data_IF_127050863501
#
_entry.id   IF_127050863501
#
_cell.length_a   1.000
_cell.length_b   1.000
_cell.length_c   1.000
_cell.angle_alpha   90.00
_cell.angle_beta   90.00
_cell.angle_gamma   90.00
#
_symmetry.space_group_name_H-M   'P 1'
#
loop_
_entity.id
_entity.type
_entity.pdbx_description
1 polymer ?
#
# COMPACT_ATOMS: atom_id res chain seq x y z
N UNK A 1 -25.28 66.33 28.74
CA UNK A 1 -23.95 65.22 29.29
C UNK A 1 -24.54 63.43 29.17
N UNK A 2 -25.97 63.53 28.67
CA UNK A 2 -26.61 61.99 28.31
C UNK A 2 -25.60 61.32 27.12
N UNK A 3 -25.75 62.29 26.14
CA UNK A 3 -25.34 61.48 24.22
C UNK A 3 -23.84 61.48 24.86
N UNK A 4 -22.98 61.84 25.17
CA UNK A 4 -21.54 62.01 25.43
C UNK A 4 -21.34 60.45 26.14
N UNK A 5 -21.53 60.36 27.39
CA UNK A 5 -21.36 58.92 28.06
C UNK A 5 -21.74 57.39 27.39
N UNK A 6 -23.17 57.88 26.16
CA UNK A 6 -23.33 56.32 25.90
C UNK A 6 -22.53 56.34 24.84
N UNK A 7 -21.76 57.37 23.82
CA UNK A 7 -20.64 57.15 22.99
C UNK A 7 -19.62 56.63 23.51
N UNK A 8 -19.34 57.01 24.56
CA UNK A 8 -17.85 56.62 25.34
C UNK A 8 -18.22 54.85 26.07
N UNK A 9 -19.43 54.27 26.01
CA UNK A 9 -19.76 52.99 26.61
C UNK A 9 -19.92 52.19 25.00
N UNK A 10 -20.17 52.80 24.44
CA UNK A 10 -20.74 51.75 22.88
C UNK A 10 -19.05 51.79 22.21
N UNK A 11 -18.17 52.83 22.40
CA UNK A 11 -16.96 52.81 21.95
C UNK A 11 -16.24 51.35 22.67
N UNK A 12 -16.25 51.84 24.18
CA UNK A 12 -15.96 50.94 24.82
C UNK A 12 -16.08 49.43 25.00
N UNK A 13 -16.76 49.11 24.52
CA UNK A 13 -17.71 47.87 24.17
C UNK A 13 -17.34 47.22 23.07
N UNK A 14 -17.42 48.21 21.96
CA UNK A 14 -16.65 47.75 20.78
C UNK A 14 -15.02 47.43 20.91
N UNK A 15 -14.37 48.14 21.62
CA UNK A 15 -13.14 48.22 22.06
C UNK A 15 -12.95 46.75 23.04
N UNK A 16 -13.72 46.53 23.80
CA UNK A 16 -13.93 45.25 24.39
C UNK A 16 -14.03 43.80 23.53
N UNK A 17 -14.83 43.88 22.76
CA UNK A 17 -14.97 43.31 21.56
C UNK A 17 -14.43 42.82 20.73
N UNK A 18 -13.63 44.24 20.41
CA UNK A 18 -12.74 43.84 19.55
C UNK A 18 -11.34 42.71 20.13
N UNK A 19 -11.00 43.15 21.52
CA UNK A 19 -9.89 42.54 22.10
C UNK A 19 -10.22 41.41 22.75
N UNK A 20 -11.23 41.20 22.84
CA UNK A 20 -11.79 39.84 23.47
C UNK A 20 -12.75 39.23 22.61
N UNK A 21 -12.70 39.15 21.17
CA UNK A 21 -13.25 37.95 20.56
C UNK A 21 -11.97 36.39 21.03
N UNK A 22 -13.28 35.51 21.77
CA UNK A 22 -12.25 34.25 21.84
C UNK A 22 -11.96 33.63 20.27
N UNK A 23 -10.44 33.69 19.90
CA UNK A 23 -9.80 32.96 19.03
C UNK A 23 -10.54 31.86 18.46
N UNK A 24 -11.35 31.47 17.77
CA UNK A 24 -11.58 30.22 16.98
C UNK A 24 -10.98 29.54 17.04
N UNK A 25 -9.65 29.71 16.77
CA UNK A 25 -8.64 28.53 16.78
C UNK A 25 -8.66 28.46 18.34
N UNK A 26 -8.79 27.48 18.83
CA UNK A 26 -7.93 26.43 19.81
C UNK A 26 -6.76 26.29 19.16
N UNK A 27 -5.72 26.92 18.88
CA UNK A 27 -4.17 26.46 18.41
C UNK A 27 -4.21 25.59 19.74
N UNK A 28 -4.47 23.98 19.33
CA UNK A 28 -3.54 22.91 20.19
C UNK A 28 -2.01 24.15 20.61
N UNK A 29 -1.79 23.77 21.43
CA UNK A 29 -0.77 24.20 22.11
C UNK A 29 0.27 22.78 21.33
N UNK A 30 1.20 23.21 20.93
CA UNK A 30 2.30 22.55 19.94
C UNK A 30 3.50 22.65 21.32
N UNK A 31 3.01 21.27 22.57
CA UNK A 31 4.37 21.18 23.04
C UNK A 31 5.09 21.04 22.22
N UNK A 32 5.93 22.08 22.39
CA UNK A 32 7.36 21.79 21.69
C UNK A 32 7.80 20.74 21.10
N UNK A 33 8.18 20.71 20.23
CA UNK A 33 8.60 19.65 19.14
C UNK A 33 9.91 18.77 19.79
N UNK A 34 9.57 17.46 19.93
CA UNK A 34 10.12 16.83 20.92
C UNK A 34 11.57 16.51 19.23
N UNK A 35 12.73 16.13 19.78
CA UNK A 35 13.84 16.34 18.45
C UNK A 35 13.04 15.57 17.38
N UNK A 36 12.42 15.64 16.32
CA UNK A 36 12.52 14.95 15.07
C UNK A 36 13.88 15.05 14.66
N UNK A 37 14.20 14.00 14.28
CA UNK A 37 15.53 13.59 13.41
C UNK A 37 15.86 14.24 12.35
N UNK A 38 15.02 15.20 11.98
CA UNK A 38 15.21 15.22 10.08
C UNK A 38 14.19 16.45 10.11
N UNK A 39 13.99 17.34 10.97
CA UNK A 39 13.24 18.91 10.54
C UNK A 39 14.99 19.52 10.25
N UNK A 40 15.17 19.32 8.86
CA UNK A 40 15.40 20.70 8.27
C UNK A 40 14.86 21.68 8.26
N UNK A 41 15.69 22.84 9.11
CA UNK A 41 14.96 24.15 9.18
C UNK A 41 14.89 24.76 7.96
N UNK A 42 13.67 24.79 7.48
CA UNK A 42 13.28 25.70 6.07
C UNK A 42 11.83 25.59 6.49
N UNK A 43 12.00 27.23 6.92
CA UNK A 43 10.27 28.06 7.44
C UNK A 43 9.58 27.56 5.63
N UNK A 44 8.69 26.87 6.17
CA UNK A 44 7.52 26.61 5.15
C UNK A 44 6.49 27.77 5.18
N UNK A 45 6.75 28.99 4.24
CA UNK A 45 5.58 29.91 3.75
C UNK A 45 4.24 28.89 3.61
N UNK A 46 3.49 28.79 4.48
CA UNK A 46 2.86 28.21 4.06
C UNK A 46 1.60 29.02 3.42
N UNK A 47 1.37 28.98 1.98
CA UNK A 47 0.48 29.58 1.45
C UNK A 47 -0.78 29.01 1.50
N UNK A 48 -2.10 28.70 1.75
CA UNK A 48 -3.04 28.32 1.85
C UNK A 48 -3.87 27.88 0.38
N UNK A 49 -3.65 27.00 0.39
CA UNK A 49 -4.10 26.24 -1.05
C UNK A 49 -5.66 27.04 -1.75
N UNK A 50 -5.49 28.23 -2.18
CA UNK A 50 -7.04 28.47 -2.59
C UNK A 50 -7.65 27.61 -3.34
N UNK A 51 -8.78 26.94 -2.46
CA UNK A 51 -9.41 26.06 -4.01
C UNK A 51 -10.57 26.53 -4.52
N UNK A 52 -9.97 26.77 -5.55
CA UNK A 52 -10.88 27.48 -6.88
C UNK A 52 -11.69 26.42 -7.61
N UNK A 53 -13.51 27.02 -6.58
CA UNK A 53 -14.38 25.81 -7.05
C UNK A 53 -14.72 26.69 -8.60
N UNK A 54 -14.33 25.64 -9.29
CA UNK A 54 -15.16 25.18 -10.23
C UNK A 54 -16.30 25.14 -10.55
N UNK A 55 -16.97 26.07 -11.49
CA UNK A 55 -18.41 26.03 -11.52
C UNK A 55 -18.81 24.78 -12.08
N UNK A 56 -19.99 23.49 -12.01
CA UNK A 56 -20.68 22.34 -12.17
C UNK A 56 -21.14 22.66 -13.52
N UNK A 57 -20.24 22.38 -14.46
CA UNK A 57 -21.00 22.00 -15.69
C UNK A 57 -21.68 21.14 -16.26
N UNK A 58 -22.67 20.65 -15.56
CA UNK A 58 -23.63 19.49 -16.38
C UNK A 58 -23.77 19.87 -17.82
N UNK A 59 -23.00 18.49 -18.26
CA UNK A 59 -23.72 17.74 -19.40
C UNK A 59 -23.32 16.59 -19.73
N UNK A 60 -24.43 16.06 -19.09
CA UNK A 60 -24.12 14.23 -19.63
C UNK A 60 -24.25 14.10 -20.87
N UNK A 61 -22.96 13.59 -21.14
CA UNK A 61 -22.61 12.93 -22.41
C UNK A 61 -22.89 11.19 -21.97
N UNK A 62 -24.13 10.43 -22.51
CA UNK A 62 -24.34 9.57 -23.20
C UNK A 62 -23.11 9.10 -24.23
N UNK A 63 -22.42 7.93 -23.70
CA UNK A 63 -21.69 7.63 -24.67
C UNK A 63 -19.56 7.22 -24.18
N UNK A 64 -19.93 5.92 -23.25
CA UNK A 64 -18.62 5.06 -23.04
C UNK A 64 -19.24 3.68 -22.91
N UNK A 65 -19.72 3.16 -24.06
CA UNK A 65 -19.27 1.76 -24.03
C UNK A 65 -17.85 1.23 -24.02
N UNK A 66 -18.23 0.55 -22.88
CA UNK A 66 -17.40 -0.94 -23.32
C UNK A 66 -15.77 -1.20 -23.01
N UNK A 67 -15.12 -0.95 -22.00
CA UNK A 67 -13.96 -1.27 -21.60
C UNK A 67 -13.78 -2.25 -20.31
N UNK A 68 -14.55 -2.75 -20.26
CA UNK A 68 -14.45 -3.73 -18.66
C UNK A 68 -14.05 -5.22 -19.06
N UNK A 69 -12.71 -5.23 -18.62
CA UNK A 69 -12.27 -6.45 -18.58
C UNK A 69 -13.14 -7.30 -17.77
N UNK A 70 -14.48 -7.26 -17.83
CA UNK A 70 -15.27 -8.37 -16.86
C UNK A 70 -14.35 -9.98 -16.61
N UNK A 71 -13.68 -10.23 -15.48
CA UNK A 71 -13.78 -11.37 -15.13
C UNK A 71 -15.00 -12.38 -15.41
N UNK A 72 -15.26 -13.12 -15.99
CA UNK A 72 -16.26 -13.72 -16.59
C UNK A 72 -16.76 -14.49 -15.19
N UNK A 73 -17.52 -14.06 -14.52
CA UNK A 73 -18.00 -14.62 -13.02
C UNK A 73 -18.95 -15.76 -14.12
N UNK A 74 -18.46 -16.66 -13.76
CA UNK A 74 -20.05 -18.09 -13.90
C UNK A 74 -21.41 -17.26 -13.44
N UNK A 75 -22.31 -17.14 -14.07
CA UNK A 75 -23.94 -16.86 -13.24
C UNK A 75 -23.96 -18.20 -12.10
N UNK A 76 -23.19 -18.87 -11.52
CA UNK A 76 -23.28 -20.03 -10.61
C UNK A 76 -22.89 -19.60 -9.18
N UNK A 77 -24.27 -18.82 -8.57
CA UNK A 77 -23.86 -18.50 -7.24
C UNK A 77 -24.30 -20.05 -6.67
N UNK A 78 -23.06 -19.88 -4.86
CA UNK A 78 -23.19 -21.11 -4.51
C UNK A 78 -24.03 -20.58 -3.21
N UNK A 79 -24.96 -21.07 -3.23
CA UNK A 79 -26.39 -21.15 -2.37
C UNK A 79 -26.00 -21.53 -1.01
N UNK A 80 -25.71 -22.74 -0.40
CA UNK A 80 -25.31 -23.62 -0.02
C UNK A 80 -23.67 -23.98 0.58
N UNK A 81 -22.93 -22.81 0.94
CA UNK A 81 -21.48 -23.27 1.47
C UNK A 81 -21.76 -23.69 3.12
N UNK A 82 -21.22 -24.13 3.65
CA UNK A 82 -20.52 -24.49 4.74
C UNK A 82 -19.83 -23.41 5.46
N UNK A 83 -19.45 -22.95 4.33
CA UNK A 83 -18.88 -21.23 5.11
C UNK A 83 -18.76 -20.45 4.70
N UNK A 84 -19.13 -19.15 5.35
CA UNK A 84 -19.56 -17.77 5.48
C UNK A 84 -18.33 -17.22 4.33
N UNK A 85 -19.28 -15.86 3.64
CA UNK A 85 -18.46 -15.21 3.17
C UNK A 85 -17.18 -14.34 3.73
N UNK A 86 -17.54 -14.27 5.15
CA UNK A 86 -16.31 -13.64 6.22
C UNK A 86 -15.52 -15.09 6.28
N UNK A 87 -15.69 -16.19 6.53
CA UNK A 87 -14.71 -17.40 6.38
C UNK A 87 -14.13 -17.67 5.26
N UNK A 88 -14.12 -17.48 4.31
CA UNK A 88 -13.50 -17.29 3.01
C UNK A 88 -12.55 -16.19 2.37
N UNK A 89 -13.50 -15.09 2.95
CA UNK A 89 -12.63 -13.93 3.00
C UNK A 89 -11.42 -14.02 3.98
N UNK A 90 -11.65 -14.52 5.14
CA UNK A 90 -10.12 -14.88 5.89
C UNK A 90 -8.96 -15.57 5.66
N UNK A 91 -9.80 -16.77 4.80
CA UNK A 91 -9.13 -17.81 4.60
C UNK A 91 -8.20 -17.19 3.67
N UNK A 92 -8.76 -16.93 2.53
CA UNK A 92 -8.37 -15.80 1.65
C UNK A 92 -6.80 -14.94 1.71
N UNK A 93 -7.00 -13.87 2.96
CA UNK A 93 -6.43 -12.92 3.61
C UNK A 93 -5.42 -13.87 4.23
N UNK A 94 -5.37 -15.07 5.15
CA UNK A 94 -4.57 -15.55 5.38
C UNK A 94 -3.68 -16.50 4.57
N UNK A 95 -4.05 -16.98 3.10
CA UNK A 95 -3.34 -17.23 2.58
C UNK A 95 -1.94 -16.87 1.70
N UNK A 96 -2.52 -15.65 1.78
CA UNK A 96 -1.69 -14.43 1.15
C UNK A 96 -0.64 -14.16 2.63
N UNK A 97 -1.10 -14.12 3.59
CA UNK A 97 0.28 -14.31 4.80
C UNK A 97 1.54 -15.80 4.37
N UNK A 98 0.71 -16.64 3.95
CA UNK A 98 0.80 -17.87 3.80
C UNK A 98 1.57 -18.55 3.03
N UNK A 99 1.96 -17.45 1.91
CA UNK A 99 2.08 -18.00 0.30
C UNK A 99 3.31 -18.74 0.66
N UNK A 100 4.58 -18.09 1.18
CA UNK A 100 5.55 -18.75 1.50
C UNK A 100 6.15 -20.02 1.89
N UNK A 101 5.45 -20.10 2.85
CA UNK A 101 4.95 -21.57 3.54
C UNK A 101 4.59 -22.11 2.77
N UNK A 102 3.03 -22.25 2.29
CA UNK A 102 2.23 -22.62 0.84
C UNK A 102 3.22 -23.12 -0.11
N UNK A 103 3.69 -22.57 -0.26
CA UNK A 103 4.60 -22.66 -1.70
C UNK A 103 5.93 -23.90 -1.64
N UNK A 104 6.82 -23.46 -0.53
CA UNK A 104 7.33 -24.61 -0.02
C UNK A 104 6.40 -26.57 0.26
N UNK A 105 5.54 -26.09 1.23
CA UNK A 105 4.90 -27.57 1.98
C UNK A 105 4.45 -28.49 0.69
N UNK A 106 3.87 -27.62 -0.75
CA UNK A 106 3.91 -27.93 -2.12
C UNK A 106 4.56 -28.47 -2.81
N UNK A 107 6.06 -28.16 -2.47
CA UNK A 107 6.73 -28.49 -3.13
C UNK A 107 8.25 -29.19 -3.06
N UNK A 108 7.54 -30.01 -0.87
CA UNK A 108 8.56 -30.72 -0.63
C UNK A 108 7.74 -31.16 0.96
N UNK A 109 7.33 -32.47 0.78
CA UNK A 109 6.36 -33.02 1.87
C UNK A 109 7.34 -32.89 3.24
N UNK A 110 8.39 -32.70 2.86
CA UNK A 110 9.51 -33.28 4.49
C UNK A 110 9.94 -31.48 4.96
N UNK A 111 9.22 -30.50 4.44
CA UNK A 111 9.46 -29.19 4.45
C UNK A 111 9.82 -29.23 5.85
N UNK A 112 10.82 -28.64 6.62
CA UNK A 112 11.24 -27.63 7.94
C UNK A 112 10.83 -26.54 8.05
N UNK A 113 10.33 -25.40 8.41
CA UNK A 113 10.29 -24.17 8.66
C UNK A 113 11.24 -23.91 8.85
N UNK A 114 11.72 -24.69 10.55
CA UNK A 114 13.00 -23.98 10.95
C UNK A 114 14.76 -23.99 10.74
N UNK A 115 14.71 -25.51 10.04
CA UNK A 115 15.58 -25.50 9.05
C UNK A 115 15.54 -24.69 7.97
N UNK A 116 14.63 -24.21 7.07
CA UNK A 116 14.65 -22.88 6.31
C UNK A 116 14.93 -21.42 7.27
N UNK A 117 14.68 -21.09 8.08
CA UNK A 117 15.37 -20.43 8.80
C UNK A 117 16.53 -20.04 8.81
N UNK A 118 16.98 -20.79 9.64
CA UNK A 118 18.41 -21.14 10.34
C UNK A 118 19.26 -21.22 8.94
N UNK A 119 18.51 -21.65 7.66
CA UNK A 119 19.93 -21.61 6.60
C UNK A 119 19.78 -19.78 6.17
N UNK A 120 18.33 -19.75 5.97
CA UNK A 120 18.66 -18.41 5.41
C UNK A 120 19.04 -16.96 6.63
N UNK A 121 19.25 -17.46 7.90
CA UNK A 121 20.17 -16.88 8.75
C UNK A 121 21.09 -16.75 9.14
N UNK A 122 22.11 -18.00 8.38
CA UNK A 122 23.20 -18.63 8.73
C UNK A 122 23.85 -17.51 8.96
N UNK A 123 24.20 -16.52 8.13
CA UNK A 123 24.97 -15.48 7.75
C UNK A 123 24.85 -14.54 9.27
N UNK A 124 23.74 -14.49 9.95
CA UNK A 124 23.91 -13.81 11.15
C UNK A 124 24.44 -14.41 12.37
N UNK A 125 24.46 -15.66 12.04
CA UNK A 125 25.07 -16.31 13.49
C UNK A 125 26.21 -15.84 14.02
N UNK A 126 27.02 -14.88 13.09
CA UNK A 126 28.13 -14.54 13.99
C UNK A 126 28.26 -13.34 14.79
N UNK A 127 26.85 -12.98 14.50
CA UNK A 127 26.22 -11.47 15.44
C UNK A 127 25.72 -11.95 16.13
N UNK A 128 24.58 -13.35 16.14
CA UNK A 128 23.33 -13.66 16.88
C UNK A 128 23.90 -15.07 16.80
N UNK A 129 24.53 -16.00 17.63
CA UNK A 129 24.59 -17.03 17.89
C UNK A 129 23.83 -17.97 18.43
N UNK A 130 22.42 -17.24 19.11
CA UNK A 130 21.41 -17.98 19.81
C UNK A 130 20.11 -18.23 18.42
N UNK A 131 20.23 -17.42 17.12
CA UNK A 131 18.82 -17.55 16.29
C UNK A 131 18.90 -18.76 15.57
N UNK A 132 17.84 -19.17 15.79
CA UNK A 132 16.47 -18.76 16.38
C UNK A 132 16.23 -18.70 17.47
N UNK A 133 16.00 -18.18 18.38
CA UNK A 133 15.45 -18.31 19.84
C UNK A 133 14.64 -19.56 20.06
N UNK A 134 14.34 -20.07 21.45
CA UNK A 134 13.39 -20.86 21.67
C UNK A 134 12.25 -20.27 21.19
N UNK A 135 11.41 -19.00 21.45
CA UNK A 135 10.34 -18.00 21.16
C UNK A 135 10.27 -18.40 19.94
N UNK A 136 11.00 -17.48 18.96
CA UNK A 136 10.91 -17.79 17.49
C UNK A 136 10.89 -19.04 16.59
N UNK A 137 11.75 -20.31 17.26
CA UNK A 137 11.48 -21.69 16.95
C UNK A 137 9.76 -21.57 17.13
N UNK A 138 9.39 -21.69 18.24
CA UNK A 138 8.17 -21.98 18.94
C UNK A 138 7.04 -21.34 17.87
N UNK A 139 7.47 -19.90 17.40
CA UNK A 139 6.35 -19.31 16.65
C UNK A 139 6.44 -19.43 15.22
N UNK A 140 7.76 -20.03 14.54
CA UNK A 140 7.70 -20.26 13.25
C UNK A 140 7.41 -21.97 13.12
N UNK A 141 7.09 -22.76 13.92
CA UNK A 141 6.61 -23.86 13.87
C UNK A 141 4.79 -24.05 13.83
N UNK A 142 4.31 -22.81 14.89
CA UNK A 142 2.56 -22.51 15.13
C UNK A 142 2.56 -22.00 13.64
N UNK A 143 2.77 -21.18 13.31
CA UNK A 143 2.35 -20.48 11.96
C UNK A 143 2.68 -21.23 10.70
N UNK A 144 3.94 -21.94 10.52
CA UNK A 144 3.89 -23.47 9.74
C UNK A 144 2.49 -24.12 9.86
N UNK A 145 2.49 -24.62 10.97
CA UNK A 145 1.07 -24.82 11.37
C UNK A 145 -0.40 -24.98 10.99
N UNK A 146 -0.52 -23.42 11.16
CA UNK A 146 -1.52 -22.99 10.83
C UNK A 146 -1.82 -22.35 9.00
N UNK A 147 -0.41 -22.66 8.46
CA UNK A 147 -0.87 -22.33 6.87
C UNK A 147 -0.61 -23.61 6.60
N UNK A 148 -0.26 -24.89 7.27
CA UNK A 148 -0.60 -26.34 6.53
C UNK A 148 -2.16 -26.75 7.24
N UNK A 149 -2.44 -26.64 7.99
CA UNK A 149 -4.21 -26.34 8.24
C UNK A 149 -4.90 -25.40 7.25
N UNK A 150 -4.62 -24.42 6.97
CA UNK A 150 -5.20 -24.03 6.12
C UNK A 150 -5.21 -24.07 4.73
N UNK A 151 -3.94 -24.77 4.06
CA UNK A 151 -3.69 -25.46 2.49
C UNK A 151 -4.50 -26.57 2.78
N UNK A 152 -4.63 -27.94 3.73
CA UNK A 152 -5.53 -28.70 3.72
C UNK A 152 -6.99 -28.72 3.65
N UNK A 153 -7.17 -27.43 4.56
CA UNK A 153 -8.77 -27.01 4.47
C UNK A 153 -9.11 -26.25 3.42
N UNK A 154 -8.28 -25.61 2.49
CA UNK A 154 -8.71 -25.37 1.03
C UNK A 154 -8.54 -26.09 -0.42
N UNK A 155 -7.93 -27.19 0.23
CA UNK A 155 -7.65 -27.93 -0.95
C UNK A 155 -8.97 -29.23 -0.41
N UNK A 156 -9.60 -29.13 0.49
CA UNK A 156 -11.22 -29.92 0.43
C UNK A 156 -11.78 -29.21 0.27
N UNK A 157 -12.07 -27.54 -0.12
CA UNK A 157 -13.08 -27.46 -1.26
C UNK A 157 -13.21 -27.43 -2.53
N UNK A 158 -14.73 -27.77 -2.35
CA UNK A 158 -15.22 -27.79 -3.74
C UNK A 158 -14.55 -26.35 -4.82
N UNK A 159 -13.85 -25.47 -5.09
CA UNK A 159 -13.37 -24.57 -5.91
C UNK A 159 -13.53 -24.80 -6.86
N UNK A 160 -14.17 -23.55 -7.96
CA UNK A 160 -14.00 -23.69 -9.38
C UNK A 160 -13.22 -23.62 -10.31
N UNK A 161 -13.26 -24.08 -10.92
CA UNK A 161 -11.84 -24.18 -12.35
C UNK A 161 -11.75 -22.86 -12.69
N UNK A 162 -10.49 -22.33 -12.44
CA UNK A 162 -9.88 -21.55 -13.27
C UNK A 162 -10.30 -21.52 -15.11
N UNK A 163 -11.21 -20.53 -15.49
CA UNK A 163 -10.70 -20.34 -17.01
C UNK A 163 -9.14 -19.70 -17.65
N UNK A 164 -9.34 -20.70 -18.30
CA UNK A 164 -7.51 -20.88 -18.90
C UNK A 164 -7.78 -20.61 -20.25
N UNK A 165 -8.59 -20.20 -21.05
CA UNK A 165 -9.01 -19.81 -21.80
C UNK A 165 -7.70 -19.23 -23.05
N UNK A 166 -7.27 -18.14 -21.89
CA UNK A 166 -6.07 -17.39 -22.16
C UNK A 166 -4.24 -17.83 -22.12
N UNK A 167 -4.54 -18.98 -22.18
CA UNK A 167 -3.50 -19.93 -21.97
C UNK A 167 -2.33 -19.62 -21.51
N UNK A 168 -2.49 -19.17 -20.27
CA UNK A 168 -1.80 -19.05 -19.07
C UNK A 168 -1.58 -20.10 -18.01
N UNK A 169 -0.46 -20.82 -18.29
CA UNK A 169 -0.11 -21.87 -17.32
C UNK A 169 0.31 -20.79 -15.92
N UNK A 170 0.13 -20.98 -14.36
CA UNK A 170 0.10 -20.72 -13.31
C UNK A 170 0.83 -21.56 -12.54
N UNK A 171 1.86 -21.36 -11.47
CA UNK A 171 2.44 -22.34 -11.00
C UNK A 171 1.13 -22.96 -10.11
N UNK A 172 0.89 -23.98 -9.36
CA UNK A 172 -0.13 -24.64 -8.25
C UNK A 172 -0.80 -24.03 -7.18
N UNK A 173 0.09 -23.52 -6.46
CA UNK A 173 -0.07 -23.06 -5.58
C UNK A 173 -0.93 -20.93 -5.59
N UNK A 174 -0.52 -21.02 -6.69
CA UNK A 174 -1.24 -19.44 -7.59
C UNK A 174 -2.19 -19.61 -8.17
N UNK A 175 -2.56 -21.26 -8.41
CA UNK A 175 -4.22 -21.37 -9.11
C UNK A 175 -5.15 -21.54 -7.97
N UNK A 176 -4.75 -22.28 -6.78
CA UNK A 176 -5.40 -22.44 -5.96
C UNK A 176 -5.51 -21.03 -5.24
N UNK A 177 -4.74 -20.48 -5.19
CA UNK A 177 -5.23 -18.85 -4.67
C UNK A 177 -6.36 -17.83 -5.23
N UNK A 178 -5.77 -18.40 -6.24
CA UNK A 178 -6.82 -18.01 -7.55
C UNK A 178 -8.50 -18.72 -7.23
N UNK A 179 -8.09 -19.37 -7.52
CA UNK A 179 -9.63 -20.39 -7.55
C UNK A 179 -10.19 -19.98 -6.30
N UNK A 180 -9.58 -19.92 -4.96
CA UNK A 180 -9.69 -19.11 -3.58
C UNK A 180 -10.57 -18.45 -3.47
N UNK A 181 -10.35 -17.13 -4.44
CA UNK A 181 -10.94 -15.95 -4.55
C UNK A 181 -11.69 -15.81 -6.02
N UNK A 182 -11.98 -16.64 -6.55
CA UNK A 182 -13.46 -16.99 -7.15
C UNK A 182 -14.02 -17.37 -6.79
N UNK A 183 -14.08 -18.41 -5.56
CA UNK A 183 -14.74 -18.80 -4.73
C UNK A 183 -15.64 -17.89 -3.87
N UNK A 184 -14.60 -16.62 -3.33
CA UNK A 184 -14.89 -15.55 -2.47
C UNK A 184 -16.45 -15.34 -3.12
N UNK A 185 -16.39 -14.63 -4.51
CA UNK A 185 -16.55 -13.70 -5.50
C UNK A 185 -18.48 -14.75 -5.84
N UNK A 186 -18.21 -15.83 -5.76
CA UNK A 186 -19.63 -16.80 -5.49
C UNK A 186 -20.62 -16.75 -4.81
N UNK A 187 -19.87 -16.53 -3.73
CA UNK A 187 -20.70 -16.47 -2.01
C UNK A 187 -21.37 -15.27 -2.04
N UNK A 188 -22.58 -15.31 -1.24
CA UNK A 188 -23.47 -14.34 -1.03
C UNK A 188 -23.35 -13.75 0.52
N UNK A 189 -22.66 -12.72 0.64
CA UNK A 189 -22.96 -11.84 1.79
C UNK A 189 -23.92 -11.73 2.53
N UNK A 190 -24.05 -12.23 3.59
CA UNK A 190 -25.46 -12.11 4.59
C UNK A 190 -25.69 -11.03 5.67
N UNK A 191 -23.99 -10.92 5.91
CA UNK A 191 -24.15 -9.45 7.02
C UNK A 191 -24.06 -8.21 7.28
N UNK A 192 -24.09 -7.24 7.74
CA UNK A 192 -23.44 -5.93 6.91
C UNK A 192 -21.90 -6.08 6.92
N UNK A 193 -21.07 -6.59 7.91
CA UNK A 193 -20.05 -6.89 7.66
C UNK A 193 -19.40 -7.43 6.54
N UNK A 194 -19.73 -8.33 6.18
CA UNK A 194 -19.76 -9.35 4.68
C UNK A 194 -19.94 -8.13 3.36
N UNK A 195 -21.07 -7.84 3.91
CA UNK A 195 -21.29 -6.76 2.84
C UNK A 195 -20.34 -5.43 2.57
N UNK A 196 -20.03 -4.85 3.82
CA UNK A 196 -19.53 -3.72 3.64
C UNK A 196 -17.77 -4.70 3.12
N UNK A 197 -17.39 -5.61 3.38
CA UNK A 197 -16.55 -6.20 2.68
C UNK A 197 -16.22 -6.67 1.17
N UNK A 198 -17.73 -7.35 0.80
CA UNK A 198 -17.87 -7.40 -0.79
C UNK A 198 -18.03 -6.17 -1.31
N UNK A 199 -18.65 -5.20 -0.63
CA UNK A 199 -18.73 -3.26 -1.41
C UNK A 199 -17.09 -3.07 -1.73
N UNK A 200 -16.28 -3.21 -0.53
CA UNK A 200 -14.76 -2.37 -0.80
C UNK A 200 -14.27 -3.26 -1.64
N UNK A 201 -14.33 -4.73 -2.12
CA UNK A 201 -13.24 -5.61 -3.06
C UNK A 201 -14.00 -5.41 -4.24
N UNK A 202 -15.26 -5.10 -4.53
CA UNK A 202 -15.67 -4.90 -5.73
C UNK A 202 -14.96 -2.82 -6.27
N UNK A 203 -15.36 -2.03 -5.21
CA UNK A 203 -14.79 -1.55 -5.44
C UNK A 203 -13.19 -1.17 -5.89
N UNK A 204 -12.34 -2.20 -5.59
CA UNK A 204 -10.76 -1.85 -5.46
C UNK A 204 -10.86 -2.36 -6.81
N UNK A 205 -11.41 -3.43 -7.55
CA UNK A 205 -11.53 -3.76 -9.02
C UNK A 205 -12.08 -3.14 -9.74
N UNK A 206 -12.87 -2.24 -9.83
CA UNK A 206 -13.33 -0.79 -10.54
C UNK A 206 -11.82 0.60 -10.21
N UNK A 207 -11.85 0.08 -9.11
CA UNK A 207 -10.37 1.30 -9.00
C UNK A 207 -8.90 0.99 -10.02
N UNK A 208 -8.97 -0.23 -9.83
CA UNK A 208 -7.84 -0.85 -10.87
C UNK A 208 -7.65 -0.19 -12.40
N UNK A 209 -9.55 -0.91 -12.68
CA UNK A 209 -9.52 -0.93 -13.63
C UNK A 209 -9.04 0.59 -14.29
N UNK A 210 -10.17 1.80 -13.91
CA UNK A 210 -9.54 2.99 -14.14
C UNK A 210 -8.65 3.46 -13.85
N UNK A 211 -7.89 3.42 -12.82
CA UNK A 211 -6.32 3.58 -12.75
C UNK A 211 -5.63 3.35 -13.71
N UNK A 212 -5.36 1.95 -14.47
CA UNK A 212 -4.51 1.50 -15.23
C UNK A 212 -5.35 2.48 -16.70
N UNK A 213 -6.42 2.83 -16.75
CA UNK A 213 -6.71 3.64 -17.86
C UNK A 213 -5.96 4.90 -17.98
N UNK A 214 -6.04 5.54 -16.58
CA UNK A 214 -5.42 6.67 -16.36
C UNK A 214 -4.12 6.39 -17.21
N UNK A 215 -3.61 5.40 -16.17
CA UNK A 215 -1.61 5.27 -16.69
C UNK A 215 -1.75 4.90 -17.97
N UNK A 216 -2.49 4.28 -18.95
CA UNK A 216 -2.29 3.94 -20.03
C UNK A 216 -2.36 4.82 -21.13
N UNK A 217 -3.71 5.72 -20.99
CA UNK A 217 -4.01 7.02 -21.57
C UNK A 217 -2.81 8.13 -21.79
N UNK A 218 -2.00 7.90 -20.26
CA UNK A 218 -1.18 9.13 -19.52
C UNK A 218 0.07 8.74 -20.24
N UNK A 219 0.75 7.78 -20.60
CA UNK A 219 1.91 7.17 -21.63
C UNK A 219 1.78 7.69 -22.68
N UNK A 220 0.76 8.19 -23.01
CA UNK A 220 0.44 8.32 -24.89
C UNK A 220 0.23 7.30 -25.71
N UNK A 221 -0.23 8.05 -27.43
CA UNK A 221 -0.04 6.92 -28.34
C UNK A 221 1.21 6.56 -29.32
N UNK A 222 1.49 5.95 -29.51
CA UNK A 222 2.92 5.81 -30.44
C UNK A 222 2.18 5.67 -32.03
N UNK A 223 1.48 6.00 -32.42
CA UNK A 223 0.85 6.12 -34.01
C UNK A 223 1.12 6.98 -34.80
N UNK A 224 1.68 8.02 -34.28
CA UNK A 224 2.55 9.06 -35.24
C UNK A 224 3.44 8.77 -35.46
N UNK A 225 4.64 8.28 -34.48
CA UNK A 225 5.63 8.28 -34.60
C UNK A 225 6.20 6.57 -34.18
N UNK A 226 4.88 5.79 -34.24
CA UNK A 226 5.56 4.44 -34.59
C UNK A 226 6.38 3.68 -34.94
N UNK A 227 6.96 3.55 -36.05
CA UNK A 227 8.15 3.29 -36.92
C UNK A 227 9.23 3.68 -36.12
N UNK A 228 9.35 5.16 -35.65
CA UNK A 228 10.78 5.82 -35.04
C UNK A 228 11.19 4.87 -33.51
N UNK A 229 9.53 5.06 -33.31
CA UNK A 229 9.19 3.88 -31.73
C UNK A 229 9.88 3.07 -31.62
N UNK A 230 9.66 2.65 -32.46
CA UNK A 230 10.06 0.22 -33.18
C UNK A 230 11.03 0.25 -33.24
N UNK A 231 12.53 1.18 -33.92
CA UNK A 231 13.78 1.38 -33.64
C UNK A 231 13.94 1.35 -32.89
N UNK A 232 13.76 2.26 -32.19
CA UNK A 232 13.93 3.05 -30.23
C UNK A 232 13.98 1.62 -29.23
N UNK A 233 12.91 1.14 -29.50
CA UNK A 233 12.38 -0.36 -28.65
C UNK A 233 13.36 -1.21 -29.15
N UNK A 234 13.81 -1.39 -30.22
CA UNK A 234 14.65 -2.76 -30.85
C UNK A 234 15.93 -2.08 -30.27
N UNK A 235 16.61 -1.25 -30.05
CA UNK A 235 17.92 -0.46 -29.78
C UNK A 235 17.84 -0.71 -28.30
N UNK A 236 16.83 0.18 -27.40
CA UNK A 236 16.67 -0.69 -25.73
C UNK A 236 16.61 -2.07 -25.58
N UNK A 237 15.99 -3.24 -26.30
CA UNK A 237 16.21 -4.30 -26.51
C UNK A 237 17.44 -4.93 -26.24
N UNK A 238 18.34 -4.31 -27.18
CA UNK A 238 19.77 -4.97 -27.44
C UNK A 238 20.65 -4.44 -26.24
N UNK A 239 20.25 -3.34 -26.03
CA UNK A 239 20.76 -2.59 -24.79
C UNK A 239 20.93 -3.73 -23.43
N UNK A 240 19.67 -3.83 -23.04
CA UNK A 240 19.40 -4.01 -22.18
C UNK A 240 19.55 -6.21 -22.04
N UNK A 241 19.68 -6.59 -23.35
CA UNK A 241 20.33 -7.26 -23.27
C UNK A 241 22.24 -8.19 -23.11
N UNK A 242 22.83 -6.70 -23.27
CA UNK A 242 23.96 -6.45 -23.38
C UNK A 242 24.32 -5.79 -21.49
N UNK A 243 23.28 -5.54 -20.99
CA UNK A 243 23.29 -5.17 -19.58
C UNK A 243 22.97 -6.29 -19.25
N UNK A 244 22.35 -7.30 -19.28
CA UNK A 244 22.25 -8.53 -18.52
C UNK A 244 23.46 -9.73 -18.72
N UNK A 245 24.10 -9.16 -19.98
CA UNK A 245 25.19 -10.24 -20.29
C UNK A 245 26.13 -9.73 -19.52
N UNK A 246 26.38 -8.42 -19.33
CA UNK A 246 27.85 -7.50 -18.63
C UNK A 246 27.59 -8.14 -17.08
N UNK A 247 26.42 -7.99 -16.62
CA UNK A 247 26.14 -8.04 -14.96
C UNK A 247 25.81 -9.64 -14.85
N UNK A 248 25.72 -10.40 -15.17
CA UNK A 248 26.15 -11.80 -15.42
C UNK A 248 27.68 -12.22 -15.15
N UNK A 249 28.40 -11.86 -16.53
CA UNK A 249 29.64 -11.49 -15.90
C UNK A 249 30.85 -10.71 -15.09
N UNK A 250 30.03 -10.04 -14.78
CA UNK A 250 30.62 -9.23 -13.21
C UNK A 250 30.30 -9.79 -11.92
N UNK A 251 29.25 -10.19 -11.86
CA UNK A 251 28.69 -11.75 -10.93
C UNK A 251 29.84 -12.60 -10.80
N UNK A 252 30.43 -13.84 -11.90
CA UNK A 252 31.26 -14.33 -12.40
C UNK A 252 32.57 -14.38 -12.01
N UNK A 253 33.07 -13.16 -12.85
CA UNK A 253 34.21 -12.37 -12.01
C UNK A 253 34.29 -11.25 -12.66
N UNK A 254 33.83 -10.43 -11.22
CA UNK A 254 33.97 -9.08 -10.52
C UNK A 254 35.52 -8.37 -11.14
N UNK A 255 36.79 -8.89 -11.29
CA UNK A 255 37.92 -8.58 -11.94
C UNK A 255 37.72 -8.27 -13.46
N UNK A 256 37.12 -8.76 -13.86
CA UNK A 256 37.12 -8.64 -15.66
C UNK A 256 36.36 -7.70 -16.27
N UNK A 257 35.89 -6.98 -15.48
CA UNK A 257 34.31 -6.15 -15.82
C UNK A 257 34.81 -4.86 -16.13
N UNK A 258 34.96 -3.71 -17.26
CA UNK A 258 35.03 -2.28 -17.05
C UNK A 258 33.91 -1.69 -16.58
N UNK A 259 33.34 -1.17 -15.26
CA UNK A 259 32.35 -0.79 -14.83
C UNK A 259 32.22 -0.07 -15.48
N UNK A 260 32.98 1.38 -16.31
CA UNK A 260 32.33 2.30 -16.93
C UNK A 260 31.37 1.86 -17.79
N UNK A 261 31.86 0.87 -18.52
CA UNK A 261 30.90 -0.28 -19.88
C UNK A 261 29.44 0.11 -19.39
N UNK A 262 29.31 -0.69 -18.15
CA UNK A 262 27.95 -0.61 -17.76
C UNK A 262 27.19 0.50 -17.07
N UNK A 263 27.99 1.55 -17.06
CA UNK A 263 27.62 2.66 -17.04
C UNK A 263 27.12 3.84 -18.41
N UNK A 264 27.92 3.45 -19.19
CA UNK A 264 27.51 3.89 -20.31
C UNK A 264 26.44 3.32 -21.05
N UNK A 265 25.90 2.43 -20.97
CA UNK A 265 24.63 1.34 -21.45
C UNK A 265 23.61 2.29 -20.44
N UNK A 266 23.62 2.01 -19.25
CA UNK A 266 22.51 2.89 -18.49
C UNK A 266 22.21 4.10 -19.26
N UNK A 267 23.02 5.05 -19.16
CA UNK A 267 23.04 6.29 -19.94
C UNK A 267 22.16 6.16 -21.06
N UNK A 268 22.25 5.42 -21.80
CA UNK A 268 22.10 4.92 -23.28
C UNK A 268 20.43 4.75 -22.98
N UNK A 269 20.23 3.17 -22.30
CA UNK A 269 18.97 3.33 -22.22
C UNK A 269 18.32 3.75 -21.06
N UNK A 270 18.58 5.10 -20.42
CA UNK A 270 17.78 6.12 -20.10
C UNK A 270 17.55 7.20 -20.83
N UNK A 271 18.42 7.37 -22.11
CA UNK A 271 18.06 8.39 -22.85
C UNK A 271 16.97 8.05 -24.07
N UNK A 272 17.31 6.53 -24.47
CA UNK A 272 16.41 6.19 -25.37
C UNK A 272 15.11 5.86 -24.82
N UNK A 273 14.86 5.93 -23.55
CA UNK A 273 13.86 5.67 -22.97
C UNK A 273 13.08 6.71 -22.79
N UNK A 274 13.92 8.20 -22.73
CA UNK A 274 13.17 9.70 -22.45
C UNK A 274 12.79 10.15 -23.89
N UNK A 275 13.37 9.51 -25.13
CA UNK A 275 13.25 9.37 -26.47
C UNK A 275 11.99 8.61 -27.13
N UNK A 276 11.96 7.84 -26.33
CA UNK A 276 10.22 6.52 -26.43
C UNK A 276 9.36 7.84 -25.73
N UNK A 277 8.92 7.91 -24.71
CA UNK A 277 8.44 9.13 -23.79
C UNK A 277 8.17 10.61 -24.75
N UNK A 278 9.07 11.19 -24.75
CA UNK A 278 9.38 12.51 -25.69
C UNK A 278 8.47 12.42 -27.41
N UNK A 279 8.12 11.55 -28.00
CA UNK A 279 7.65 10.58 -29.39
C UNK A 279 6.45 10.07 -29.18
N UNK A 280 5.68 10.43 -27.83
CA UNK A 280 4.35 9.65 -27.33
C UNK A 280 3.69 10.94 -27.45
N UNK A 281 2.25 10.79 -28.09
CA UNK A 281 1.16 11.87 -28.01
C UNK A 281 0.34 11.73 -27.01
N UNK A 282 0.01 12.53 -25.87
CA UNK A 282 -1.07 12.18 -25.23
C UNK A 282 -1.76 13.08 -25.63
N UNK A 283 -3.30 12.69 -25.48
CA UNK A 283 -4.19 13.01 -25.64
C UNK A 283 -4.83 14.11 -24.62
N UNK A 284 -4.97 15.17 -24.64
CA UNK A 284 -5.35 15.94 -23.21
C UNK A 284 -6.94 15.67 -22.96
N UNK A 285 -7.58 15.63 -24.18
CA UNK A 285 -9.32 15.44 -23.73
C UNK A 285 -9.70 13.97 -23.21
N UNK A 286 -8.75 12.41 -24.19
CA UNK A 286 -9.07 11.48 -23.58
C UNK A 286 -8.34 11.16 -21.85
N UNK A 287 -7.32 12.14 -22.08
CA UNK A 287 -6.69 11.70 -20.46
C UNK A 287 -7.25 12.51 -19.38
N UNK A 288 -8.28 13.81 -19.25
CA UNK A 288 -8.96 13.97 -18.86
C UNK A 288 -10.53 13.39 -18.35
N UNK A 289 -10.77 12.58 -19.69
CA UNK A 289 -11.91 11.92 -19.61
C UNK A 289 -11.97 10.62 -18.62
N UNK A 290 -10.67 9.85 -18.52
CA UNK A 290 -9.97 8.90 -17.97
C UNK A 290 -9.98 9.54 -16.52
N UNK A 291 -9.52 10.64 -16.21
CA UNK A 291 -9.36 11.18 -15.19
C UNK A 291 -11.00 11.34 -14.08
N UNK A 292 -11.69 11.65 -15.49
CA UNK A 292 -13.29 11.96 -14.31
C UNK A 292 -13.97 10.88 -14.00
N UNK A 293 -13.40 9.66 -15.02
CA UNK A 293 -14.15 8.61 -14.63
C UNK A 293 -13.53 7.66 -13.38
N UNK A 294 -11.91 8.13 -13.25
CA UNK A 294 -11.40 7.28 -12.01
C UNK A 294 -11.98 7.97 -10.40
N UNK A 295 -12.11 9.00 -10.75
CA UNK A 295 -12.37 10.32 -9.61
C UNK A 295 -13.17 9.97 -8.39
N UNK A 296 -14.37 9.62 -9.31
CA UNK A 296 -15.73 9.00 -8.22
C UNK A 296 -15.04 7.79 -7.30
N UNK A 297 -14.98 6.70 -8.27
CA UNK A 297 -14.45 5.29 -7.71
C UNK A 297 -13.21 5.25 -6.64
N UNK A 298 -12.11 6.48 -6.51
CA UNK A 298 -11.12 7.05 -6.11
C UNK A 298 -11.77 7.67 -4.82
N UNK A 299 -12.66 8.32 -5.07
CA UNK A 299 -13.55 9.50 -3.64
C UNK A 299 -14.15 7.58 -2.56
N UNK A 300 -14.80 7.11 -3.58
CA UNK A 300 -15.35 6.23 -2.51
C UNK A 300 -14.82 5.22 -1.85
N UNK A 301 -13.26 4.49 -2.62
CA UNK A 301 -12.53 4.24 -1.69
C UNK A 301 -12.14 4.86 -0.62
N UNK A 302 -11.50 6.11 -1.03
CA UNK A 302 -10.99 6.81 0.45
C UNK A 302 -11.95 6.80 1.72
N UNK A 303 -13.45 6.77 0.91
CA UNK A 303 -14.21 7.01 2.11
C UNK A 303 -14.14 6.00 2.77
N UNK A 304 -14.29 4.59 2.58
CA UNK A 304 -13.89 2.79 2.90
C UNK A 304 -13.08 3.52 4.08
N UNK A 305 -11.69 4.48 4.09
CA UNK A 305 -10.99 4.36 5.34
C UNK A 305 -11.34 5.30 6.14
N UNK A 306 -12.71 5.27 5.83
CA UNK A 306 -13.25 5.98 7.32
C UNK A 306 -14.25 4.63 8.08
N UNK A 307 -14.11 3.59 7.34
CA UNK A 307 -14.70 2.38 8.48
C UNK A 307 -14.20 2.18 9.42
N UNK A 308 -15.06 1.53 10.20
CA UNK A 308 -14.93 1.42 11.81
C UNK A 308 -14.55 -0.23 11.57
N UNK A 309 -14.53 -0.88 10.16
CA UNK A 309 -14.20 -2.69 10.68
C UNK A 309 -13.25 -2.80 9.90
N UNK A 310 -12.32 -3.62 10.62
CA UNK A 310 -10.60 -3.31 10.33
C UNK A 310 -10.17 -3.96 8.95
N UNK A 311 -11.51 -4.87 8.63
CA UNK A 311 -11.10 -5.68 7.33
C UNK A 311 -11.35 -4.38 5.80
N UNK A 312 -12.32 -4.30 6.27
CA UNK A 312 -12.47 -2.97 5.11
C UNK A 312 -11.72 -1.75 5.09
N UNK A 313 -11.21 -0.94 6.42
CA UNK A 313 -10.29 -0.51 6.51
C UNK A 313 -8.85 -0.83 5.64
N UNK A 314 -8.55 -2.37 5.87
CA UNK A 314 -7.49 -2.54 5.56
C UNK A 314 -7.33 -2.70 4.17
N UNK A 315 -8.30 -3.17 3.53
CA UNK A 315 -8.52 -3.21 2.44
C UNK A 315 -8.66 -2.14 1.22
N UNK A 316 -9.04 -1.40 1.63
CA UNK A 316 -9.05 0.64 1.58
C UNK A 316 -7.44 0.74 1.51
N UNK A 317 -7.34 1.10 2.36
CA UNK A 317 -5.85 1.24 2.77
C UNK A 317 -4.79 0.53 1.86
N UNK A 318 -4.43 -0.77 1.95
CA UNK A 318 -3.64 -1.37 0.83
C UNK A 318 -3.81 -0.80 -0.45
N UNK A 319 -4.86 -1.07 -1.02
CA UNK A 319 -5.24 -0.94 -2.44
C UNK A 319 -4.78 0.64 -3.09
N UNK A 320 -5.07 1.74 -1.42
CA UNK A 320 -4.97 3.03 -2.47
C UNK A 320 -3.29 3.31 -1.91
N UNK A 321 -2.68 2.61 -1.34
CA UNK A 321 -0.74 2.68 -1.25
C UNK A 321 -0.21 1.82 -2.62
N UNK A 322 -1.19 1.35 -3.42
CA UNK A 322 -0.66 0.81 -4.63
C UNK A 322 -0.10 -0.65 -3.77
N UNK A 323 -0.03 -0.48 -2.55
CA UNK A 323 1.23 -1.59 -1.86
C UNK A 323 0.91 -2.93 -2.02
N UNK A 324 1.61 -3.45 -3.04
CA UNK A 324 1.64 -4.97 -2.99
C UNK A 324 2.14 -5.70 -1.87
N UNK A 325 3.24 -5.18 -0.89
CA UNK A 325 3.72 -5.82 0.09
C UNK A 325 2.80 -5.78 1.15
N UNK A 326 2.00 -6.80 1.73
CA UNK A 326 0.70 -7.02 2.26
C UNK A 326 1.06 -6.74 4.23
N UNK A 327 2.59 -6.66 4.20
CA UNK A 327 3.03 -6.51 5.71
C UNK A 327 3.75 -5.69 6.30
N UNK A 328 4.82 -5.08 5.31
CA UNK A 328 5.88 -4.16 5.73
C UNK A 328 5.30 -2.68 5.86
N UNK A 329 4.88 -2.72 4.82
CA UNK A 329 4.83 -1.04 4.19
C UNK A 329 3.19 -1.04 4.27
N UNK A 330 2.67 -1.79 4.89
CA UNK A 330 1.55 -0.95 5.68
C UNK A 330 0.83 0.13 6.02
N UNK A 331 1.05 1.51 5.25
CA UNK A 331 0.96 3.09 5.72
C UNK A 331 1.03 3.68 4.30
N UNK A 332 2.74 3.86 3.98
CA UNK A 332 3.16 4.67 2.92
C UNK A 332 4.20 3.82 2.32
N UNK A 333 4.05 4.05 0.85
CA UNK A 333 4.93 3.07 -0.15
C UNK A 333 6.14 4.33 -0.82
N UNK A 334 6.83 4.85 -0.64
CA UNK A 334 7.31 6.20 -1.22
C UNK A 334 8.08 5.42 -2.47
N UNK A 335 8.30 4.29 -2.67
CA UNK A 335 8.79 3.92 -3.86
C UNK A 335 7.90 3.56 -4.74
N UNK A 336 6.72 4.10 -5.16
CA UNK A 336 5.72 3.60 -6.30
C UNK A 336 6.10 3.01 -7.72
N UNK A 337 7.00 1.78 -7.48
CA UNK A 337 7.31 1.01 -8.94
C UNK A 337 6.51 0.19 -9.49
N UNK A 338 6.18 0.65 -10.33
CA UNK A 338 5.07 0.28 -11.65
C UNK A 338 5.86 -0.60 -12.85
N UNK A 339 6.50 -1.89 -12.82
CA UNK A 339 7.22 -2.58 -13.36
C UNK A 339 9.22 -2.21 -13.93
N UNK A 340 9.29 -1.90 -12.68
CA UNK A 340 10.83 -1.01 -13.30
C UNK A 340 11.11 0.15 -14.27
N UNK A 341 10.07 1.01 -14.03
CA UNK A 341 9.69 2.47 -14.18
C UNK A 341 9.49 3.10 -13.08
N UNK A 342 10.62 4.09 -12.90
CA UNK A 342 10.33 5.29 -11.76
C UNK A 342 9.54 6.00 -12.26
N UNK A 343 7.78 6.20 -12.06
CA UNK A 343 7.16 7.24 -12.19
C UNK A 343 7.07 7.86 -10.78
N UNK A 344 7.35 8.82 -10.41
CA UNK A 344 7.45 9.99 -9.53
C UNK A 344 5.68 9.94 -9.52
N UNK A 345 4.90 9.44 -9.11
CA UNK A 345 3.88 9.71 -8.95
C UNK A 345 2.84 8.65 -9.73
N UNK A 346 1.64 8.13 -10.00
CA UNK A 346 1.05 7.52 -10.92
C UNK A 346 0.76 8.13 -12.41
N UNK A 347 0.42 8.89 -11.62
CA UNK A 347 0.57 10.40 -12.44
C UNK A 347 0.31 11.48 -11.92
N UNK A 348 0.75 13.23 -12.20
CA UNK A 348 1.05 14.01 -11.13
C UNK A 348 -0.13 14.20 -10.51
N UNK A 349 -1.74 14.06 -10.34
CA UNK A 349 -3.10 14.22 -9.64
C UNK A 349 -3.15 13.21 -8.87
N UNK A 350 -2.33 12.22 -9.15
CA UNK A 350 -3.07 10.97 -7.23
C UNK A 350 -2.28 11.24 -6.54
N UNK A 351 -2.74 11.30 -5.56
CA UNK A 351 -2.45 11.68 -4.29
C UNK A 351 -2.84 10.14 -3.51
N UNK A 352 -1.60 9.48 -2.54
CA UNK A 352 -1.89 8.50 -1.48
C UNK A 352 -2.41 8.71 -0.27
N UNK A 353 -3.45 7.96 0.42
CA UNK A 353 -3.20 8.60 1.88
C UNK A 353 -2.25 8.53 2.62
N UNK A 354 -1.09 8.18 2.82
CA UNK A 354 0.36 8.61 3.16
C UNK A 354 0.94 9.73 2.65
N UNK A 355 0.29 9.89 1.38
CA UNK A 355 1.06 11.19 1.43
C UNK A 355 0.07 12.36 1.71
N UNK A 356 -1.26 12.51 1.67
CA UNK A 356 -1.94 13.24 2.42
C UNK A 356 -1.73 13.66 3.86
N UNK A 357 -0.71 12.28 4.66
CA UNK A 357 -0.64 11.80 6.01
C UNK A 357 0.40 13.27 5.70
N UNK A 358 1.75 12.82 4.95
CA UNK A 358 2.83 13.12 5.05
C UNK A 358 2.78 15.06 4.73
N UNK A 359 2.30 15.29 3.76
CA UNK A 359 1.57 16.42 3.62
C UNK A 359 1.14 17.38 4.89
N UNK A 360 0.32 17.04 5.85
CA UNK A 360 0.28 17.48 7.40
C UNK A 360 1.04 17.23 7.69
N UNK A 361 2.01 16.39 8.20
CA UNK A 361 2.77 15.86 8.86
C UNK A 361 4.17 16.88 8.79
N UNK A 362 4.40 17.49 7.57
CA UNK A 362 5.76 18.15 7.21
C UNK A 362 6.82 17.61 7.25
N UNK A 363 7.25 16.33 7.34
CA UNK A 363 8.74 15.73 6.81
C UNK A 363 8.38 15.31 5.46
N UNK A 364 9.54 16.48 4.83
CA UNK A 364 10.18 15.88 3.09
C UNK A 364 11.02 14.54 3.43
N UNK A 365 11.12 13.93 4.21
CA UNK A 365 12.08 12.51 4.06
C UNK A 365 11.20 11.35 3.97
N UNK A 366 11.35 10.65 2.88
CA UNK A 366 10.50 9.83 2.42
C UNK A 366 10.81 8.70 3.20
N UNK A 367 11.88 8.02 3.63
CA UNK A 367 11.75 6.53 4.31
C UNK A 367 11.77 6.89 5.52
N UNK A 368 12.35 8.23 6.37
CA UNK A 368 11.66 8.59 7.79
C UNK A 368 10.46 8.42 8.17
N UNK A 369 9.71 9.48 7.13
CA UNK A 369 8.45 9.03 7.12
C UNK A 369 8.16 7.56 7.31
N UNK A 370 8.23 7.35 5.74
CA UNK A 370 7.57 5.19 5.63
C UNK A 370 7.97 5.05 6.97
N UNK A 371 8.84 5.07 7.54
CA UNK A 371 8.80 3.93 8.96
C UNK A 371 7.95 4.45 10.09
N UNK A 372 7.93 5.91 10.09
CA UNK A 372 7.06 6.53 11.22
C UNK A 372 5.34 6.16 10.97
N UNK A 373 4.89 6.45 9.71
CA UNK A 373 3.38 6.26 9.34
C UNK A 373 3.13 4.64 9.02
N UNK A 374 4.23 3.33 8.42
CA UNK A 374 3.53 2.23 8.69
C UNK A 374 3.46 1.73 10.03
N UNK A 375 4.46 2.10 10.76
CA UNK A 375 4.04 1.67 12.38
C UNK A 375 2.88 2.32 12.97
N UNK A 376 2.25 3.50 12.88
CA UNK A 376 1.07 4.33 12.90
C UNK A 376 -0.39 3.73 12.20
N UNK A 377 0.18 3.42 11.30
CA UNK A 377 -1.33 2.89 10.33
C UNK A 377 -1.62 1.32 11.01
N UNK A 378 -0.24 0.67 11.03
CA UNK A 378 -0.43 -0.39 12.11
C UNK A 378 -1.41 -0.48 13.13
N UNK A 379 -0.55 0.18 13.91
CA UNK A 379 -1.58 0.95 15.46
C UNK A 379 -2.87 1.01 15.27
N UNK A 380 -3.04 2.31 14.11
CA UNK A 380 -4.55 2.27 13.43
C UNK A 380 -5.70 1.31 13.73
N UNK A 381 -5.09 0.14 12.48
CA UNK A 381 -5.90 -0.87 12.23
C UNK A 381 -5.74 -1.64 13.67
N UNK A 382 -5.16 -1.90 14.59
CA UNK A 382 -5.32 -2.78 15.35
C UNK A 382 -6.29 -1.96 16.59
N UNK A 383 -6.59 -0.87 16.64
CA UNK A 383 -7.81 -0.06 17.47
C UNK A 383 -8.68 -0.01 16.77
N UNK A 384 -8.77 -0.55 15.37
CA UNK A 384 -10.38 -0.87 14.37
C UNK A 384 -10.66 -2.08 15.10
N UNK A 385 -9.85 -3.00 15.90
CA UNK A 385 -10.15 -4.40 16.58
C UNK A 385 -9.32 -5.25 15.37
N UNK A 386 -8.41 -5.14 14.94
CA UNK A 386 -7.92 -6.26 14.06
C UNK A 386 -6.93 -7.02 14.95
N UNK A 387 -6.79 -8.67 14.81
CA UNK A 387 -5.72 -9.25 15.65
C UNK A 387 -4.10 -8.89 15.65
N UNK A 388 -3.96 -8.06 16.65
CA UNK A 388 -2.31 -7.91 16.54
C UNK A 388 -1.61 -8.29 17.87
N UNK A 389 -2.40 -9.54 18.11
CA UNK A 389 -1.52 -10.00 19.10
C UNK A 389 -0.55 -10.92 18.45
N UNK A 390 0.67 -11.91 19.54
CA UNK A 390 1.50 -12.79 19.28
C UNK A 390 1.05 -13.60 18.04
N UNK A 391 -0.31 -14.14 18.04
CA UNK A 391 -0.51 -14.76 17.07
C UNK A 391 -1.43 -14.18 15.42
N UNK A 392 -1.26 -12.99 15.88
CA UNK A 392 -1.84 -11.97 14.77
C UNK A 392 -0.93 -12.13 13.44
N UNK A 393 -1.85 -11.43 12.40
CA UNK A 393 -0.83 -11.37 10.98
C UNK A 393 0.57 -10.73 10.98
N UNK A 394 1.12 -9.60 12.00
CA UNK A 394 1.91 -9.00 11.81
C UNK A 394 2.99 -9.86 12.96
N UNK A 395 3.11 -10.67 13.69
CA UNK A 395 4.19 -11.37 14.19
C UNK A 395 4.67 -11.82 13.33
N UNK A 396 4.21 -12.99 12.50
CA UNK A 396 4.81 -13.58 11.14
C UNK A 396 6.10 -12.75 10.80
N UNK A 397 5.65 -11.39 10.51
CA UNK A 397 6.35 -10.55 9.68
C UNK A 397 7.53 -9.78 10.86
N UNK A 398 7.49 -9.55 11.87
CA UNK A 398 8.11 -8.94 13.13
C UNK A 398 8.94 -10.26 13.90
N UNK A 399 8.55 -11.44 13.88
CA UNK A 399 9.34 -12.47 14.38
C UNK A 399 10.55 -13.09 13.85
N UNK A 400 9.37 -13.46 12.65
CA UNK A 400 10.08 -14.56 11.37
C UNK A 400 11.13 -13.71 10.61
N UNK A 401 11.16 -12.54 10.27
CA UNK A 401 12.06 -11.59 9.83
C UNK A 401 13.17 -10.66 10.00
N UNK A 402 13.32 -10.51 11.42
CA UNK A 402 14.20 -9.81 12.31
C UNK A 402 15.36 -10.34 12.04
N UNK A 403 16.73 -9.31 11.92
CA UNK A 403 17.79 -8.99 11.80
C UNK A 403 18.36 -9.18 13.29
N UNK A 404 17.55 -8.88 14.57
CA UNK A 404 18.46 -8.59 15.71
C UNK A 404 17.72 -9.33 17.42
N UNK A 405 18.27 -8.90 17.99
CA UNK A 405 17.45 -9.84 19.15
C UNK A 405 16.28 -9.46 19.87
N UNK A 406 15.91 -7.86 19.32
CA UNK A 406 14.75 -7.30 19.89
C UNK A 406 13.21 -7.95 18.97
N UNK A 407 13.30 -8.78 18.59
CA UNK A 407 12.68 -9.51 17.45
C UNK A 407 11.62 -10.47 17.90
N UNK A 408 12.59 -10.85 19.02
CA UNK A 408 12.43 -12.10 20.49
C UNK A 408 10.79 -11.70 20.77
N UNK A 409 11.03 -10.15 21.37
CA UNK A 409 9.66 -9.46 21.99
C UNK A 409 8.70 -9.85 21.50
N UNK A 410 8.82 -9.60 19.94
CA UNK A 410 7.27 -9.78 19.00
C UNK A 410 7.05 -11.03 18.75
N UNK A 411 7.73 -12.13 19.48
CA UNK A 411 6.60 -13.62 19.14
C UNK A 411 5.71 -13.57 20.32
N UNK A 412 6.08 -12.96 21.52
CA UNK A 412 5.18 -12.49 22.34
C UNK A 412 4.56 -11.78 22.93
N UNK A 413 4.52 -10.52 22.32
CA UNK A 413 3.80 -9.74 22.91
C UNK A 413 3.12 -9.00 21.57
N UNK A 414 1.99 -8.18 21.77
CA UNK A 414 0.70 -7.50 21.34
C UNK A 414 1.50 -6.45 20.32
N UNK A 415 1.27 -6.08 19.53
CA UNK A 415 2.14 -5.33 18.46
C UNK A 415 2.10 -3.74 19.34
N UNK A 416 1.30 -3.28 19.63
CA UNK A 416 1.28 -1.85 20.73
C UNK A 416 2.30 -1.88 21.87
N UNK A 417 2.27 -3.09 22.42
CA UNK A 417 3.44 -3.38 23.79
C UNK A 417 4.87 -3.87 22.69
N UNK A 418 4.77 -4.43 21.84
CA UNK A 418 6.08 -4.53 21.23
C UNK A 418 7.04 -3.04 20.28
N UNK A 419 5.69 -2.39 20.13
CA UNK A 419 6.43 -0.99 19.68
C UNK A 419 6.80 -0.34 21.10
N UNK A 420 5.88 -0.13 21.82
CA UNK A 420 5.96 0.97 22.87
C UNK A 420 7.56 0.11 23.89
N UNK A 421 7.59 -0.82 24.47
CA UNK A 421 8.58 -1.10 24.87
C UNK A 421 9.85 -1.92 24.73
N UNK A 422 9.96 -2.27 23.44
CA UNK A 422 10.63 -3.04 23.21
C UNK A 422 11.83 -2.53 21.94
N UNK A 423 10.82 -2.23 20.47
CA UNK A 423 11.13 -2.05 19.28
C UNK A 423 11.47 -0.46 18.94
N UNK A 424 10.82 0.29 19.30
CA UNK A 424 10.62 1.44 19.37
C UNK A 424 11.24 2.48 20.10
N UNK A 425 12.16 3.79 20.25
CA UNK A 425 12.72 4.35 21.24
C UNK A 425 11.44 5.42 21.61
N UNK A 426 12.33 6.29 22.47
CA UNK A 426 11.06 7.25 23.09
C UNK A 426 10.24 8.42 22.18
N UNK A 427 11.69 9.14 21.31
CA UNK A 427 11.18 9.85 20.58
C UNK A 427 10.49 8.78 19.28
N UNK A 428 10.94 7.63 18.32
CA UNK A 428 10.40 7.17 17.47
C UNK A 428 8.74 6.81 17.69
N UNK A 429 8.65 6.86 19.10
CA UNK A 429 7.40 6.17 19.60
C UNK A 429 6.40 7.48 19.62
N UNK A 430 7.06 8.74 19.73
CA UNK A 430 6.54 9.69 19.87
C UNK A 430 6.02 10.63 18.70
N UNK A 431 6.72 9.92 17.80
CA UNK A 431 6.35 10.61 16.14
C UNK A 431 5.50 9.19 15.83
N UNK A 432 5.28 8.38 16.20
CA UNK A 432 4.22 7.60 15.67
C UNK A 432 3.31 8.00 15.95
N UNK A 433 3.01 8.26 17.89
CA UNK A 433 1.96 8.49 18.39
C UNK A 433 1.25 9.93 18.10
N UNK A 434 2.36 10.74 16.95
CA UNK A 434 1.81 11.55 16.22
C UNK A 434 1.57 11.62 15.25
N UNK A 435 1.57 10.81 14.04
CA UNK A 435 1.33 10.13 13.04
C UNK A 435 -0.26 9.44 12.87
N UNK A 436 -0.09 9.05 14.16
CA UNK A 436 -1.79 8.16 14.80
C UNK A 436 -2.82 8.89 14.97
N UNK A 437 -2.26 9.79 15.75
CA UNK A 437 -3.37 11.67 16.06
C UNK A 437 -3.96 11.41 14.96
N UNK A 438 -2.97 11.82 13.81
CA UNK A 438 -3.18 12.54 12.64
C UNK A 438 -4.39 11.92 11.58
N UNK A 439 -4.08 10.42 11.84
CA UNK A 439 -4.69 9.37 11.48
C UNK A 439 -6.13 8.77 11.72
N UNK A 440 -6.12 8.69 13.45
CA UNK A 440 -7.45 8.97 14.18
C UNK A 440 -8.35 10.27 13.56
N UNK A 441 -7.99 11.78 13.64
CA UNK A 441 -8.58 12.63 13.18
C UNK A 441 -8.93 12.74 11.80
N UNK A 442 -8.86 11.88 10.67
CA UNK A 442 -8.75 12.11 9.08
C UNK A 442 -9.97 10.68 9.24
N UNK A 443 -9.62 10.01 10.00
CA UNK A 443 -10.72 8.97 9.56
C UNK A 443 -11.69 8.01 11.19
N UNK A 444 -11.21 8.44 12.00
CA UNK A 444 -12.22 8.14 13.29
C UNK A 444 -13.48 9.24 13.37
N UNK A 445 -13.57 10.35 12.59
CA UNK A 445 -15.25 10.67 12.50
C UNK A 445 -16.36 10.75 11.41
#
# INVERSE_FOLDING_TARGET
MKKGLVMLLVVAILFWWWFYQPSATKKVKHTAPPNVVSFETTEPQVKKPEIQKKPARSKQSESSSEIATTIHISDKTIADSVLSYLDVYRMTRQFESCQNIIYRLMEDENFDPVVSFKSRTQHLQALYPDLPTPPQISAIKRHASQCEQLLNAVQLLDLPDLDTSNGKTYAPMYQLKLRLKQYLLLLKPKTQKEQAIEEVLNLIELWQVYYEQVLTVSKGEEESHKAEITVLKEQLSLLRKEQLEISRQYHENPDSVERDSLGEILKEIEKLEKQVIELKRVDPEIREQAIEAFEPVNDLLFAQLKSRDPDVFYEAQKTLELNKQIYRDFGHFPYKDHGGKKFKVPFVEYVSPGDVIKDIFGIDDNETFGLVINYATQLYHCELGADCGPEGNWTPFYCHLGYDNLVEAACQHDLPTFYRDYFLNQNQWQDVQMVLDIIRELYAN
#
